data_IF_880564930622
#
_entry.id   IF_880564930622
#
_cell.length_a   1.000
_cell.length_b   1.000
_cell.length_c   1.000
_cell.angle_alpha   90.00
_cell.angle_beta   90.00
_cell.angle_gamma   90.00
#
_symmetry.space_group_name_H-M   'P 1'
#
loop_
_entity.id
_entity.type
_entity.pdbx_description
1 polymer ?
#
# COMPACT_ATOMS: atom_id res chain seq x y z
N UNK A 1 -1.44 3.70 25.92
CA UNK A 1 -0.31 3.14 26.28
C UNK A 1 0.21 2.44 25.33
N UNK A 2 0.08 1.29 25.26
CA UNK A 2 0.39 0.14 24.91
C UNK A 2 0.69 0.06 23.08
N UNK A 3 -0.52 1.30 22.64
CA UNK A 3 -0.23 1.27 20.92
C UNK A 3 0.59 2.28 20.59
N UNK A 4 0.70 3.49 21.47
CA UNK A 4 2.43 3.87 21.45
C UNK A 4 3.62 3.50 21.73
N UNK A 5 3.61 2.61 22.92
CA UNK A 5 4.30 2.05 22.87
C UNK A 5 5.13 1.22 21.57
N UNK A 6 3.42 0.92 21.04
CA UNK A 6 3.68 -0.29 19.48
C UNK A 6 4.49 0.93 18.38
N UNK A 7 4.07 1.98 18.45
CA UNK A 7 4.71 3.13 17.19
C UNK A 7 6.13 3.08 17.94
N UNK A 8 6.35 3.71 18.97
CA UNK A 8 7.59 4.24 19.46
C UNK A 8 8.47 3.03 19.75
N UNK A 9 8.37 1.65 19.44
CA UNK A 9 9.11 1.05 19.44
C UNK A 9 9.96 0.99 17.84
N UNK A 10 9.65 1.52 17.03
CA UNK A 10 10.17 1.92 15.81
C UNK A 10 11.04 2.47 15.84
N UNK A 11 11.54 3.83 16.93
CA UNK A 11 12.66 4.38 17.17
C UNK A 11 14.07 3.30 17.29
N UNK A 12 14.88 4.08 16.22
CA UNK A 12 16.60 3.23 15.67
C UNK A 12 17.34 4.40 16.07
N UNK A 13 18.80 4.14 16.41
CA UNK A 13 19.71 4.94 16.47
C UNK A 13 20.46 4.64 14.77
N UNK A 14 20.88 6.05 14.22
CA UNK A 14 20.94 6.03 13.13
C UNK A 14 22.00 5.46 12.05
N UNK A 15 22.84 4.71 12.21
CA UNK A 15 23.78 3.47 12.37
C UNK A 15 22.72 2.60 11.83
N UNK A 16 21.50 2.24 12.32
CA UNK A 16 20.66 1.40 12.10
C UNK A 16 19.55 1.60 11.45
N UNK A 17 19.64 2.84 10.70
CA UNK A 17 18.41 3.40 9.71
C UNK A 17 18.67 2.99 8.37
N UNK A 18 17.86 2.34 7.71
CA UNK A 18 17.90 1.58 6.63
C UNK A 18 16.63 2.52 5.35
N UNK A 19 16.62 2.19 4.15
CA UNK A 19 15.67 2.46 3.10
C UNK A 19 15.38 0.99 3.11
N UNK A 20 13.91 0.82 3.08
CA UNK A 20 12.91 0.54 1.80
C UNK A 20 12.55 1.34 1.04
N UNK A 21 12.48 0.23 -0.35
CA UNK A 21 11.72 1.02 -1.31
C UNK A 21 10.32 0.03 -1.53
N UNK A 22 9.19 0.53 -2.36
CA UNK A 22 8.23 -0.33 -2.63
C UNK A 22 7.86 0.44 -4.21
N UNK A 23 7.52 -0.28 -4.99
CA UNK A 23 6.79 0.22 -6.29
C UNK A 23 5.76 -1.06 -6.83
N UNK A 24 4.63 -0.35 -7.77
CA UNK A 24 3.54 -0.95 -8.09
C UNK A 24 3.71 -0.75 -9.59
N UNK A 25 3.65 -2.16 -10.41
CA UNK A 25 3.77 -1.71 -11.83
C UNK A 25 2.35 -2.15 -12.47
N UNK A 26 1.92 -2.10 -13.56
CA UNK A 26 0.97 -2.68 -14.46
C UNK A 26 1.10 -4.33 -15.56
N UNK A 27 0.68 -4.87 -15.01
CA UNK A 27 1.02 -6.12 -16.04
C UNK A 27 0.01 -5.79 -16.97
N UNK A 28 0.10 -6.06 -18.79
CA UNK A 28 -0.66 -6.45 -19.84
C UNK A 28 -0.11 -7.46 -20.71
N UNK A 29 -0.89 -7.64 -21.13
CA UNK A 29 -0.86 -8.54 -22.44
C UNK A 29 0.08 -7.88 -24.07
N UNK A 30 1.28 -8.15 -24.65
CA UNK A 30 1.74 -7.42 -25.60
C UNK A 30 1.33 -7.60 -26.97
N UNK A 31 -0.04 -8.30 -27.27
CA UNK A 31 -0.65 -8.68 -28.41
C UNK A 31 -2.09 -7.50 -27.94
N UNK A 32 -2.67 -7.21 -27.20
CA UNK A 32 -4.19 -6.64 -27.13
C UNK A 32 -3.74 -5.63 -25.80
N UNK A 33 -3.22 -5.43 -25.65
CA UNK A 33 -2.74 -4.50 -23.94
C UNK A 33 -3.19 -4.75 -23.07
N UNK A 34 -4.41 -5.88 -22.80
CA UNK A 34 -5.21 -5.70 -21.59
C UNK A 34 -4.45 -5.91 -20.57
N UNK A 35 -5.01 -5.70 -19.18
CA UNK A 35 -4.83 -6.01 -18.40
C UNK A 35 -4.25 -7.34 -18.32
N UNK A 36 -3.25 -7.90 -17.20
CA UNK A 36 -3.09 -8.94 -17.08
C UNK A 36 -3.95 -9.65 -15.98
N UNK A 37 -4.86 -10.73 -16.56
CA UNK A 37 -5.63 -11.52 -15.23
C UNK A 37 -5.01 -12.19 -14.08
N UNK A 38 -5.57 -12.45 -13.23
CA UNK A 38 -5.43 -13.63 -11.96
C UNK A 38 -4.49 -14.85 -12.94
N UNK A 39 -5.11 -15.50 -13.48
CA UNK A 39 -4.62 -17.13 -14.11
C UNK A 39 -3.26 -16.69 -14.15
N UNK A 40 -2.42 -15.72 -15.32
CA UNK A 40 -1.64 -14.85 -15.84
C UNK A 40 -0.46 -14.25 -14.76
N UNK A 41 -1.39 -13.63 -13.50
CA UNK A 41 -0.55 -13.09 -12.83
C UNK A 41 0.27 -14.98 -11.63
N UNK A 42 -0.73 -15.98 -11.54
CA UNK A 42 -0.43 -16.57 -10.68
C UNK A 42 0.57 -17.21 -11.72
N UNK A 43 0.70 -17.42 -12.48
CA UNK A 43 1.75 -18.39 -13.16
C UNK A 43 2.83 -17.45 -13.58
N UNK A 44 2.96 -16.51 -13.98
CA UNK A 44 3.81 -15.41 -13.45
C UNK A 44 4.45 -15.84 -12.18
N UNK A 45 3.96 -15.89 -11.03
CA UNK A 45 4.53 -15.64 -9.56
C UNK A 45 5.34 -17.14 -9.31
N UNK A 46 4.64 -18.46 -10.38
CA UNK A 46 4.83 -19.49 -9.98
C UNK A 46 6.11 -20.11 -10.75
N UNK A 47 6.55 -19.05 -12.08
CA UNK A 47 7.59 -19.37 -12.60
C UNK A 47 8.91 -18.65 -12.12
N UNK A 48 8.62 -17.32 -11.44
CA UNK A 48 9.56 -16.36 -10.47
C UNK A 48 10.05 -17.06 -9.49
N UNK A 49 9.03 -17.97 -8.61
CA UNK A 49 9.12 -18.94 -7.68
C UNK A 49 10.03 -20.12 -7.97
N UNK A 50 9.99 -20.48 -9.18
CA UNK A 50 10.39 -21.58 -9.16
C UNK A 50 11.93 -21.55 -10.17
N UNK A 51 12.14 -20.36 -10.68
CA UNK A 51 12.90 -20.17 -11.49
C UNK A 51 14.02 -19.38 -10.36
N UNK A 52 13.86 -18.50 -10.30
CA UNK A 52 14.50 -17.61 -8.61
C UNK A 52 14.41 -18.06 -7.23
N UNK A 53 14.12 -19.00 -6.70
CA UNK A 53 13.33 -19.79 -5.67
C UNK A 53 13.36 -18.63 -3.96
N UNK A 54 12.19 -18.19 -4.82
CA UNK A 54 11.07 -17.73 -4.20
C UNK A 54 10.28 -18.25 -3.12
N UNK A 55 9.98 -17.95 -1.98
CA UNK A 55 8.75 -18.55 -1.07
C UNK A 55 7.29 -18.30 -1.78
N UNK A 56 6.44 -19.02 -1.79
CA UNK A 56 5.33 -18.94 -2.46
C UNK A 56 4.11 -18.37 -1.15
N UNK A 57 3.40 -17.29 -1.34
CA UNK A 57 3.03 -16.87 -0.17
C UNK A 57 1.35 -16.95 -0.92
N UNK A 58 0.49 -17.43 -0.42
CA UNK A 58 -0.88 -18.37 -0.53
C UNK A 58 -1.99 -18.17 0.44
N UNK A 59 -3.38 -17.81 -0.22
CA UNK A 59 -3.94 -17.56 0.86
C UNK A 59 -5.66 -18.59 0.36
N UNK A 60 -5.26 -19.40 1.38
CA UNK A 60 -6.21 -20.89 1.01
C UNK A 60 -5.29 -21.13 0.00
N UNK A 61 -6.03 -21.99 -1.62
CA UNK A 61 -5.46 -22.45 -2.09
C UNK A 61 -4.80 -21.32 -3.47
N UNK A 62 -4.84 -20.20 -3.22
CA UNK A 62 -4.28 -19.30 -4.07
C UNK A 62 -3.47 -18.65 -3.75
N UNK A 63 -2.29 -18.02 -4.63
CA UNK A 63 -0.90 -17.74 -4.63
C UNK A 63 -1.44 -16.24 -5.24
N UNK A 64 -0.73 -15.35 -4.16
CA UNK A 64 -1.12 -13.91 -3.94
C UNK A 64 0.37 -13.43 -3.62
N UNK A 65 1.28 -13.85 -3.84
CA UNK A 65 2.40 -12.94 -3.68
C UNK A 65 3.90 -14.36 -3.54
N UNK A 66 4.80 -13.28 -3.36
CA UNK A 66 6.08 -14.08 -3.26
C UNK A 66 6.98 -13.88 -1.87
N UNK A 67 7.94 -14.21 -1.03
CA UNK A 67 8.72 -13.89 -0.29
C UNK A 67 10.34 -14.61 -0.49
N UNK A 68 11.25 -13.43 -0.66
CA UNK A 68 13.04 -13.83 -0.36
C UNK A 68 13.27 -13.09 0.59
N UNK A 69 13.64 -13.62 1.98
CA UNK A 69 14.74 -13.45 3.00
C UNK A 69 13.51 -11.92 3.68
N UNK A 70 14.02 -10.75 3.31
CA UNK A 70 13.28 -9.41 3.55
C UNK A 70 12.41 -8.66 2.51
N UNK A 71 12.15 -9.23 1.76
CA UNK A 71 11.23 -8.80 0.19
C UNK A 71 10.14 -9.40 -0.21
N UNK A 72 9.38 -8.94 -0.66
CA UNK A 72 8.12 -9.73 -0.85
C UNK A 72 7.56 -8.99 -2.26
N UNK A 73 7.04 -9.79 -3.04
CA UNK A 73 6.09 -9.55 -4.07
C UNK A 73 4.57 -9.86 -3.77
N UNK A 74 3.82 -8.49 -3.66
CA UNK A 74 2.45 -8.51 -3.52
C UNK A 74 1.65 -7.98 -4.77
N UNK A 75 0.64 -8.27 -4.76
CA UNK A 75 -0.87 -7.67 -5.69
C UNK A 75 -1.62 -6.79 -4.80
N UNK A 76 -1.70 -5.82 -5.61
CA UNK A 76 -2.78 -4.79 -5.02
C UNK A 76 -4.05 -4.94 -5.68
N UNK A 77 -5.84 -4.85 -5.22
CA UNK A 77 -6.49 -5.08 -5.90
C UNK A 77 -7.10 -5.00 -7.34
N UNK A 78 -6.18 -4.26 -8.77
CA UNK A 78 -6.66 -4.63 -9.42
C UNK A 78 -5.25 -5.55 -10.53
N UNK A 79 -4.28 -6.05 -9.62
CA UNK A 79 -3.37 -6.52 -10.22
C UNK A 79 -2.15 -5.93 -10.51
N UNK A 80 -2.15 -4.93 -10.14
CA UNK A 80 -0.73 -4.19 -9.96
C UNK A 80 0.31 -4.95 -9.23
N UNK A 81 1.59 -5.43 -9.86
CA UNK A 81 2.52 -6.16 -9.16
C UNK A 81 3.71 -5.59 -8.04
N UNK A 82 3.63 -5.68 -7.27
CA UNK A 82 4.20 -4.47 -6.31
C UNK A 82 5.60 -5.38 -5.66
N UNK A 83 6.81 -4.69 -6.03
CA UNK A 83 7.25 -5.13 -5.01
C UNK A 83 7.71 -4.19 -3.37
N UNK A 84 7.40 -5.29 -2.52
CA UNK A 84 8.82 -4.31 -1.19
C UNK A 84 9.63 -4.99 -0.97
N UNK A 85 10.71 -4.10 -0.94
CA UNK A 85 12.24 -4.06 -0.87
C UNK A 85 12.39 -4.42 0.37
N UNK A 86 13.82 -4.88 0.80
CA UNK A 86 14.35 -5.18 1.88
C UNK A 86 15.24 -3.72 2.48
N UNK A 87 14.74 -3.62 3.58
CA UNK A 87 15.72 -2.52 4.22
C UNK A 87 16.79 -2.78 4.58
N UNK A 88 17.60 -1.54 3.14
CA UNK A 88 18.61 -1.34 2.52
C UNK A 88 19.26 -0.37 3.17
N UNK A 89 21.01 -0.23 3.58
CA UNK A 89 21.67 0.94 3.80
C UNK A 89 21.89 2.03 2.27
N UNK A 90 22.04 1.57 1.53
CA UNK A 90 22.47 2.45 0.41
C UNK A 90 21.91 2.66 -0.88
N UNK A 91 20.96 3.78 -1.21
CA UNK A 91 20.69 3.92 -2.72
C UNK A 91 21.14 3.28 -3.76
N UNK A 92 22.56 2.63 -3.79
CA UNK A 92 22.88 1.35 -4.73
C UNK A 92 22.72 0.15 -4.44
N UNK A 93 22.75 -0.42 -3.01
CA UNK A 93 21.98 -1.58 -3.43
C UNK A 93 20.08 -1.34 -3.43
N UNK A 94 19.42 -0.61 -3.40
CA UNK A 94 18.39 0.09 -3.71
C UNK A 94 17.86 -0.20 -5.20
N UNK A 95 18.68 0.26 -6.15
CA UNK A 95 19.15 0.13 -7.59
C UNK A 95 19.29 -1.18 -7.39
N UNK A 96 19.97 -1.95 -7.38
CA UNK A 96 20.40 -3.47 -7.30
C UNK A 96 18.95 -4.27 -7.46
N UNK A 97 18.85 -3.61 -6.16
CA UNK A 97 17.23 -4.80 -5.90
C UNK A 97 16.13 -4.47 -6.59
N UNK A 98 15.90 -3.43 -7.09
CA UNK A 98 15.06 -2.78 -8.32
C UNK A 98 15.12 -3.55 -9.51
N UNK A 99 16.71 -3.59 -10.03
CA UNK A 99 17.10 -4.34 -11.17
C UNK A 99 16.90 -5.82 -11.32
N UNK A 100 17.14 -6.29 -9.98
CA UNK A 100 17.16 -7.66 -10.09
C UNK A 100 15.48 -8.08 -10.14
N UNK A 101 14.58 -7.44 -9.55
CA UNK A 101 13.44 -7.55 -9.14
C UNK A 101 12.59 -7.52 -10.48
N UNK A 102 13.41 -6.74 -11.52
CA UNK A 102 12.81 -6.35 -12.74
C UNK A 102 13.61 -7.44 -13.72
N UNK A 103 14.52 -7.38 -13.51
CA UNK A 103 14.90 -8.39 -14.43
C UNK A 103 14.30 -9.96 -14.27
N UNK A 104 14.09 -11.05 -13.43
CA UNK A 104 13.52 -11.50 -12.58
C UNK A 104 12.08 -11.91 -13.46
N UNK A 105 11.14 -10.80 -13.28
CA UNK A 105 9.69 -10.31 -13.96
C UNK A 105 10.05 -10.41 -15.23
N UNK A 106 10.96 -9.95 -16.01
CA UNK A 106 11.01 -9.88 -17.54
C UNK A 106 11.04 -11.31 -17.82
N UNK A 107 11.78 -11.79 -17.33
CA UNK A 107 12.61 -13.23 -17.85
C UNK A 107 11.56 -14.30 -18.01
N UNK A 108 10.45 -14.21 -17.42
CA UNK A 108 9.44 -14.95 -17.04
C UNK A 108 8.36 -14.22 -17.76
N UNK A 109 7.84 -13.48 -17.65
CA UNK A 109 6.82 -12.33 -18.16
C UNK A 109 7.43 -12.23 -19.90
N UNK A 110 7.93 -12.15 -20.35
CA UNK A 110 8.14 -12.58 -21.91
C UNK A 110 7.79 -13.67 -22.81
N UNK A 111 8.49 -14.69 -21.90
CA UNK A 111 7.84 -15.98 -22.42
C UNK A 111 6.31 -16.32 -22.48
N UNK A 112 5.34 -15.79 -21.81
CA UNK A 112 4.43 -15.69 -21.78
C UNK A 112 3.82 -14.49 -22.25
N UNK A 113 4.45 -13.77 -23.31
CA UNK A 113 3.77 -12.71 -24.16
C UNK A 113 3.36 -11.39 -23.31
N UNK A 114 3.67 -10.86 -22.38
CA UNK A 114 3.52 -10.27 -21.51
C UNK A 114 3.96 -8.89 -20.92
N UNK A 115 3.98 -7.40 -20.61
CA UNK A 115 5.14 -6.69 -20.43
C UNK A 115 4.31 -5.80 -19.10
N UNK A 116 5.22 -5.09 -18.71
CA UNK A 116 4.82 -4.26 -17.41
C UNK A 116 5.05 -2.45 -18.02
N UNK A 117 4.22 -1.97 -17.41
CA UNK A 117 4.51 -0.21 -17.47
C UNK A 117 4.17 0.11 -16.15
N UNK A 118 5.32 1.29 -16.26
CA UNK A 118 5.34 2.10 -14.76
C UNK A 118 4.57 3.44 -15.34
N UNK A 119 3.77 3.71 -14.32
CA UNK A 119 2.93 5.01 -14.64
C UNK A 119 1.97 4.83 -13.55
N UNK A 120 1.76 5.96 -13.09
CA UNK A 120 0.65 6.52 -11.91
C UNK A 120 -0.54 6.32 -12.24
N UNK A 121 -1.20 6.22 -13.31
CA UNK A 121 -2.68 5.85 -13.58
C UNK A 121 -3.08 4.78 -14.75
N UNK A 122 -3.56 3.94 -14.66
CA UNK A 122 -4.11 2.83 -15.95
C UNK A 122 -4.22 4.17 -17.37
N UNK A 123 -3.66 4.08 -18.38
CA UNK A 123 -4.07 4.94 -19.69
C UNK A 123 -5.12 4.71 -20.30
N UNK A 124 -5.15 2.88 -20.15
CA UNK A 124 -6.04 2.84 -21.55
C UNK A 124 -7.74 2.06 -21.07
N UNK A 125 -7.41 1.29 -20.08
CA UNK A 125 -8.93 1.06 -19.85
C UNK A 125 -9.72 1.18 -18.89
N UNK A 126 -10.82 0.89 -18.69
CA UNK A 126 -12.15 1.52 -18.05
C UNK A 126 -11.63 0.94 -16.63
N UNK A 127 -12.18 1.33 -15.00
CA UNK A 127 -12.61 0.58 -14.21
C UNK A 127 -12.81 -0.87 -14.28
N UNK A 128 -14.41 -1.18 -15.26
CA UNK A 128 -14.90 -2.09 -15.22
C UNK A 128 -14.20 -3.52 -16.14
N UNK A 129 -13.05 -2.85 -16.72
CA UNK A 129 -11.92 -3.78 -17.79
C UNK A 129 -10.63 -4.49 -17.27
N UNK A 130 -10.82 -3.87 -15.51
CA UNK A 130 -9.51 -4.33 -14.94
C UNK A 130 -9.86 -5.39 -13.47
N UNK A 131 -9.10 -6.62 -13.91
CA UNK A 131 -8.93 -7.56 -12.99
C UNK A 131 -9.13 -7.46 -11.58
N UNK A 132 -9.62 -7.96 -10.80
CA UNK A 132 -10.09 -8.25 -9.42
C UNK A 132 -9.64 -9.25 -8.79
N UNK A 133 -8.19 -8.93 -8.18
CA UNK A 133 -7.57 -9.88 -7.26
C UNK A 133 -8.53 -10.57 -6.18
N UNK A 134 -8.27 -11.90 -6.03
CA UNK A 134 -8.84 -12.62 -5.38
C UNK A 134 -8.55 -13.32 -3.69
N UNK A 135 -8.55 -11.16 -3.23
CA UNK A 135 -7.83 -11.56 -1.97
C UNK A 135 -9.18 -10.90 -1.15
N UNK A 136 -9.63 -11.65 -0.20
CA UNK A 136 -10.55 -11.28 0.91
C UNK A 136 -11.07 -9.96 1.09
N UNK A 137 -9.55 -9.02 1.69
CA UNK A 137 -9.74 -8.14 2.28
C UNK A 137 -9.97 -6.92 1.18
N UNK A 138 -10.08 -7.18 -0.19
CA UNK A 138 -10.49 -6.25 -1.19
C UNK A 138 -11.88 -6.20 -1.83
N UNK A 139 -12.43 -7.24 -1.64
CA UNK A 139 -13.88 -7.21 -1.26
C UNK A 139 -14.55 -6.43 -0.56
N UNK A 140 -14.08 -6.58 1.08
CA UNK A 140 -14.60 -5.33 2.15
C UNK A 140 -14.21 -3.54 1.18
N UNK A 141 -13.11 -3.39 1.21
CA UNK A 141 -12.58 -2.14 0.62
C UNK A 141 -13.47 -2.04 -0.38
N UNK A 142 -13.82 -2.49 -1.63
CA UNK A 142 -14.30 -2.36 -3.00
C UNK A 142 -16.00 -1.84 -2.35
N UNK A 143 -16.32 -3.10 -1.33
CA UNK A 143 -17.76 -2.12 -1.17
C UNK A 143 -18.21 -1.02 -0.16
N UNK A 144 -16.89 -0.66 0.46
CA UNK A 144 -16.81 0.80 0.94
C UNK A 144 -16.66 2.08 0.23
N UNK A 145 -15.38 1.92 -0.49
CA UNK A 145 -15.32 3.01 -1.46
C UNK A 145 -16.40 3.91 -1.87
N UNK A 146 -17.61 3.27 -2.78
CA UNK A 146 -18.17 4.09 -2.92
C UNK A 146 -19.42 4.64 -2.00
N UNK A 147 -19.02 4.47 -0.63
CA UNK A 147 -19.87 5.11 0.53
C UNK A 147 -19.26 6.49 1.08
N UNK A 148 -17.72 6.16 0.81
CA UNK A 148 -16.87 7.55 1.33
C UNK A 148 -15.68 8.23 0.50
N UNK A 149 -15.95 8.20 -0.71
CA UNK A 149 -15.64 8.85 -1.84
C UNK A 149 -15.97 8.37 -3.31
N UNK A 150 -16.14 9.36 -4.63
CA UNK A 150 -16.05 8.81 -5.42
C UNK A 150 -14.42 8.17 -6.50
N UNK A 151 -13.91 8.54 -6.12
CA UNK A 151 -12.27 7.80 -7.03
C UNK A 151 -11.78 6.64 -6.18
N UNK A 152 -12.21 6.14 -4.83
CA UNK A 152 -11.81 5.06 -3.78
C UNK A 152 -11.55 3.94 -4.85
N UNK A 153 -12.30 3.68 -5.40
CA UNK A 153 -12.08 2.19 -6.72
C UNK A 153 -11.04 2.75 -7.54
N UNK A 154 -10.79 3.84 -7.77
CA UNK A 154 -9.99 3.59 -9.15
C UNK A 154 -8.44 3.90 -8.24
N UNK A 155 -8.25 4.46 -7.16
CA UNK A 155 -7.45 4.48 -6.25
C UNK A 155 -6.78 2.82 -6.07
N UNK A 156 -7.83 2.20 -5.82
CA UNK A 156 -7.56 0.57 -5.82
C UNK A 156 -7.19 -0.44 -7.21
N UNK A 157 -7.79 -0.36 -7.94
CA UNK A 157 -7.80 -0.79 -9.31
C UNK A 157 -6.90 -0.07 -10.13
N UNK A 158 -6.93 1.14 -10.33
CA UNK A 158 -6.09 1.36 -11.58
C UNK A 158 -4.95 2.99 -10.92
N UNK A 159 -4.17 2.54 -9.75
CA UNK A 159 -3.38 3.47 -9.61
C UNK A 159 -1.88 2.56 -9.40
N UNK A 160 -0.74 3.27 -9.55
CA UNK A 160 0.63 2.78 -8.88
C UNK A 160 1.65 3.61 -8.00
N UNK A 161 1.91 3.25 -7.70
CA UNK A 161 2.93 4.21 -6.96
C UNK A 161 4.47 3.82 -6.83
N UNK A 162 5.87 4.70 -6.29
CA UNK A 162 6.71 4.43 -5.93
C UNK A 162 7.14 4.84 -4.80
N UNK A 163 7.33 4.35 -3.34
CA UNK A 163 7.60 4.77 -1.91
C UNK A 163 8.81 4.29 -1.37
N UNK A 164 8.90 4.92 -0.19
CA UNK A 164 10.05 5.07 0.64
C UNK A 164 9.83 4.61 1.93
N UNK A 165 10.22 3.67 2.69
CA UNK A 165 9.76 3.54 3.93
C UNK A 165 11.38 4.13 4.49
N UNK A 166 11.03 5.00 6.04
CA UNK A 166 12.29 5.52 6.44
C UNK A 166 12.17 6.02 7.91
N UNK A 167 13.40 5.64 8.66
CA UNK A 167 13.52 5.51 10.21
C UNK A 167 13.61 6.34 10.59
N UNK A 168 13.73 6.41 12.07
CA UNK A 168 13.90 8.13 12.94
C UNK A 168 14.14 6.96 14.38
N UNK A 169 14.62 8.31 15.11
CA UNK A 169 15.70 7.71 16.31
C UNK A 169 14.89 8.41 17.12
N UNK A 170 13.82 9.29 17.53
CA UNK A 170 12.97 9.53 18.89
C UNK A 170 11.57 10.15 18.08
N UNK A 171 10.82 10.11 19.23
CA UNK A 171 9.72 10.94 19.11
C UNK A 171 10.03 12.64 18.35
N UNK A 172 10.91 12.94 18.95
CA UNK A 172 11.62 14.31 18.22
C UNK A 172 11.75 14.43 17.18
N UNK A 173 12.53 13.61 15.96
CA UNK A 173 13.51 13.00 15.37
C UNK A 173 12.08 13.04 14.18
N UNK A 174 10.96 11.68 14.52
CA UNK A 174 9.38 11.74 13.90
C UNK A 174 9.01 12.87 13.69
N UNK A 175 8.44 13.32 14.86
CA UNK A 175 7.45 14.71 14.63
C UNK A 175 8.56 15.91 13.17
N UNK A 176 10.03 15.70 13.53
CA UNK A 176 10.33 16.87 12.41
C UNK A 176 10.64 16.01 11.20
N UNK A 177 11.02 14.77 10.80
CA UNK A 177 10.49 14.48 9.86
C UNK A 177 9.36 14.09 9.04
N UNK A 178 8.35 13.92 9.58
CA UNK A 178 6.72 13.78 9.13
C UNK A 178 6.56 15.48 9.09
N UNK A 179 6.62 16.00 9.35
CA UNK A 179 6.40 17.50 9.51
C UNK A 179 7.20 18.04 7.70
N UNK A 180 8.57 17.86 7.88
CA UNK A 180 9.26 17.69 6.32
C UNK A 180 8.85 16.90 5.53
N UNK A 181 8.58 15.77 5.50
CA UNK A 181 7.95 14.98 4.83
C UNK A 181 6.59 15.69 4.05
N UNK A 182 5.68 16.16 4.80
CA UNK A 182 4.10 16.34 4.23
C UNK A 182 4.47 17.48 3.56
N UNK A 183 5.34 18.79 4.11
CA UNK A 183 5.35 19.91 3.47
C UNK A 183 6.07 19.88 2.52
N UNK A 184 7.19 18.90 2.11
CA UNK A 184 7.37 18.48 0.62
C UNK A 184 6.84 17.29 -0.21
N UNK A 185 6.18 16.99 0.13
CA UNK A 185 5.17 16.19 -0.59
C UNK A 185 4.69 16.44 -2.16
N UNK A 186 3.89 17.90 -1.72
CA UNK A 186 3.46 18.36 -3.28
C UNK A 186 4.54 18.08 -4.07
N UNK A 187 5.66 18.79 -3.78
CA UNK A 187 6.60 18.99 -4.48
C UNK A 187 7.44 17.93 -5.23
N UNK A 188 7.61 16.34 -4.48
CA UNK A 188 7.97 15.56 -4.45
C UNK A 188 6.93 14.95 -5.65
N UNK A 189 5.24 14.65 -5.68
CA UNK A 189 4.29 14.45 -6.45
C UNK A 189 4.29 15.43 -7.84
N UNK A 190 4.89 16.37 -7.93
CA UNK A 190 4.87 17.52 -9.34
C UNK A 190 6.43 16.67 -9.88
N UNK A 191 7.49 16.65 -9.17
CA UNK A 191 8.42 15.89 -10.03
C UNK A 191 8.05 14.49 -10.43
N UNK A 192 7.71 13.44 -9.34
CA UNK A 192 7.62 12.50 -9.99
C UNK A 192 5.77 12.03 -10.87
N UNK A 193 5.35 13.27 -11.44
CA UNK A 193 3.82 13.30 -12.25
C UNK A 193 3.95 12.73 -13.10
N UNK A 194 3.37 11.46 -13.55
CA UNK A 194 2.94 10.73 -14.91
C UNK A 194 1.72 9.57 -14.55
N UNK A 195 0.88 10.49 -14.62
CA UNK A 195 -0.61 10.42 -15.08
C UNK A 195 -1.32 10.76 -16.27
N UNK A 196 -1.36 11.32 -17.34
CA UNK A 196 -1.98 12.38 -17.59
C UNK A 196 -2.81 11.63 -18.72
N UNK A 197 -3.50 10.28 -18.76
CA UNK A 197 -4.62 9.59 -19.51
C UNK A 197 -5.13 8.72 -18.90
N UNK A 198 -6.69 8.51 -19.41
CA UNK A 198 -7.37 7.95 -18.73
C UNK A 198 -8.73 7.59 -20.50
N UNK A 199 -8.59 6.24 -19.66
CA UNK A 199 -9.56 5.99 -21.29
C UNK A 199 -9.02 5.94 -22.60
N UNK A 200 -8.22 5.93 -22.87
CA UNK A 200 -6.92 6.12 -24.01
C UNK A 200 -7.16 7.76 -24.56
N UNK A 201 -7.10 8.78 -23.74
CA UNK A 201 -7.59 10.82 -23.94
C UNK A 201 -6.56 11.27 -22.62
N UNK A 202 -5.67 12.26 -22.96
CA UNK A 202 -5.56 13.04 -22.09
C UNK A 202 -6.87 13.42 -21.22
N UNK A 203 -7.06 13.51 -19.66
CA UNK A 203 -7.64 13.64 -18.80
C UNK A 203 -7.49 14.84 -17.98
N UNK A 204 -6.57 16.12 -18.61
CA UNK A 204 -6.56 17.26 -17.97
C UNK A 204 -5.56 17.63 -16.71
N UNK A 205 -5.03 16.16 -16.30
CA UNK A 205 -4.07 16.49 -14.77
C UNK A 205 -2.49 15.97 -15.22
N UNK A 206 -1.71 16.74 -14.91
CA UNK A 206 -0.54 15.81 -14.58
C UNK A 206 -0.33 14.29 -14.23
N UNK A 207 -0.72 14.81 -12.80
CA UNK A 207 -0.94 13.34 -12.08
C UNK A 207 -2.36 13.10 -11.40
N UNK A 208 -3.04 12.34 -12.46
CA UNK A 208 -4.29 11.82 -11.85
C UNK A 208 -4.94 11.05 -11.01
N UNK A 209 -3.01 10.54 -10.64
CA UNK A 209 -3.16 9.48 -9.65
C UNK A 209 -3.90 10.52 -8.29
N UNK A 210 -2.63 11.18 -8.04
CA UNK A 210 -2.32 12.19 -6.82
C UNK A 210 -3.91 12.70 -6.97
N UNK A 211 -4.60 13.49 -7.90
CA UNK A 211 -5.86 14.05 -7.69
C UNK A 211 -6.98 12.74 -7.10
N UNK A 212 -7.04 11.15 -7.85
CA UNK A 212 -7.68 10.30 -7.29
C UNK A 212 -7.82 10.38 -5.61
N UNK A 213 -6.82 10.61 -5.22
CA UNK A 213 -6.61 10.60 -3.33
C UNK A 213 -7.26 11.50 -3.08
N UNK A 214 -7.38 12.42 -3.30
CA UNK A 214 -8.32 13.71 -2.82
C UNK A 214 -9.96 13.59 -2.75
N UNK A 215 -10.20 12.39 -3.52
CA UNK A 215 -11.48 11.56 -3.19
C UNK A 215 -11.54 9.95 -2.80
N UNK A 216 -10.59 10.04 -2.41
CA UNK A 216 -10.81 8.29 -1.72
C UNK A 216 -11.53 8.03 -0.81
N UNK A 217 -11.14 8.62 0.39
CA UNK A 217 -11.63 8.54 1.63
C UNK A 217 -11.17 9.84 2.13
N UNK A 218 -11.84 10.93 2.98
CA UNK A 218 -11.54 11.90 3.88
C UNK A 218 -10.63 11.54 5.17
N UNK A 219 -11.74 10.32 5.79
CA UNK A 219 -11.05 9.87 6.87
C UNK A 219 -9.78 9.98 7.13
N UNK A 220 -9.37 9.45 6.08
CA UNK A 220 -8.02 8.48 6.35
C UNK A 220 -6.90 8.72 5.31
N UNK A 221 -7.30 9.50 4.75
CA UNK A 221 -6.00 10.50 3.22
C UNK A 221 -6.09 11.78 3.80
N UNK A 222 -4.94 12.53 2.99
CA UNK A 222 -4.65 14.08 3.04
C UNK A 222 -3.42 14.77 3.90
N UNK A 223 -3.41 15.84 3.86
CA UNK A 223 -2.26 16.55 4.66
C UNK A 223 -1.94 16.54 6.26
N UNK A 224 -3.03 15.59 6.84
CA UNK A 224 -2.50 15.64 8.40
C UNK A 224 -2.59 17.04 8.97
N UNK A 225 -2.88 17.88 8.38
CA UNK A 225 -2.42 19.29 9.39
C UNK A 225 -2.30 19.28 10.89
N UNK A 226 -2.98 18.42 11.54
CA UNK A 226 -2.43 18.67 13.15
C UNK A 226 -1.27 17.91 13.49
N UNK A 227 -0.60 17.47 11.96
CA UNK A 227 0.90 17.43 12.37
C UNK A 227 1.79 18.18 13.09
N UNK A 228 1.15 19.75 12.49
CA UNK A 228 2.07 20.85 12.63
C UNK A 228 1.57 21.64 13.90
N UNK A 229 0.40 20.85 14.49
CA UNK A 229 0.07 21.56 15.94
C UNK A 229 1.88 21.30 16.51
N UNK A 230 1.83 22.31 17.92
CA UNK A 230 2.58 22.15 19.00
C UNK A 230 2.84 20.84 20.16
N UNK A 231 1.46 20.32 20.26
CA UNK A 231 0.88 19.11 20.94
C UNK A 231 1.52 18.13 19.88
N UNK A 232 1.82 18.15 19.10
CA UNK A 232 1.65 16.06 18.05
C UNK A 232 3.00 15.74 18.80
N UNK A 233 2.36 14.52 18.47
CA UNK A 233 3.48 13.63 18.95
C UNK A 233 2.60 11.82 18.66
N UNK A 234 3.48 11.10 19.01
CA UNK A 234 2.91 9.95 18.98
C UNK A 234 1.50 8.69 19.39
N UNK A 235 1.17 9.94 20.47
CA UNK A 235 -0.11 10.16 21.13
C UNK A 235 -1.35 10.73 20.15
N UNK A 236 -0.95 12.15 19.86
CA UNK A 236 -1.75 12.35 18.72
C UNK A 236 -2.10 12.02 17.18
N UNK A 237 -0.87 10.93 17.01
CA UNK A 237 -1.01 10.28 15.80
C UNK A 237 -1.86 8.94 16.28
N UNK A 238 -1.47 8.41 17.15
CA UNK A 238 -2.66 7.28 18.01
C UNK A 238 -4.10 7.66 17.49
N UNK A 239 -4.53 8.64 18.67
CA UNK A 239 -5.80 9.01 19.17
C UNK A 239 -6.61 9.32 17.19
N UNK A 240 -5.72 9.77 16.80
CA UNK A 240 -6.32 9.85 15.02
C UNK A 240 -6.59 8.74 14.88
N UNK A 241 -5.34 7.92 14.44
CA UNK A 241 -5.60 6.68 14.19
C UNK A 241 -6.61 5.52 14.67
N UNK A 242 -6.96 5.65 15.84
CA UNK A 242 -8.12 5.18 16.88
C UNK A 242 -9.90 5.52 15.92
N UNK A 243 -9.83 6.68 15.60
CA UNK A 243 -11.29 7.31 15.33
C UNK A 243 -11.18 6.93 13.82
N UNK A 244 -9.88 6.53 13.12
CA UNK A 244 -10.17 6.22 11.86
C UNK A 244 -11.18 4.74 11.75
N UNK A 245 -12.31 5.25 10.70
CA UNK A 245 -12.97 3.75 10.70
C UNK A 245 -12.04 2.83 10.00
N UNK A 246 -12.45 1.24 10.73
CA UNK A 246 -12.10 0.26 10.52
C UNK A 246 -12.19 -0.30 9.18
N UNK A 247 -11.52 -1.25 8.58
CA UNK A 247 -12.05 -1.54 7.06
C UNK A 247 -12.25 -3.60 7.70
N UNK A 248 -11.02 -4.27 8.43
CA UNK A 248 -11.71 -5.63 8.38
C UNK A 248 -10.90 -5.75 9.79
N UNK A 249 -11.53 -7.12 10.73
CA UNK A 249 -10.39 -7.56 11.63
C UNK A 249 -10.20 -9.16 10.92
N UNK A 250 -8.86 -9.66 11.57
CA UNK A 250 -8.22 -11.06 10.49
C UNK A 250 -8.73 -11.90 11.76
N UNK A 251 -9.18 -12.89 11.26
CA UNK A 251 -9.77 -14.15 12.39
C UNK A 251 -10.37 -15.51 11.88
N UNK A 252 -9.50 -16.44 11.75
CA UNK A 252 -9.40 -17.93 11.79
C UNK A 252 -9.21 -17.63 10.28
N UNK A 253 -8.04 -17.50 9.57
CA UNK A 253 -7.91 -16.83 8.42
C UNK A 253 -9.09 -16.36 7.41
N UNK A 254 -10.06 -15.63 8.26
CA UNK A 254 -10.79 -14.53 7.72
C UNK A 254 -11.40 -13.08 7.64
N UNK A 255 -11.65 -12.54 6.50
CA UNK A 255 -11.56 -11.01 6.60
C UNK A 255 -12.77 -10.53 7.31
N UNK A 256 -13.55 -10.65 8.38
CA UNK A 256 -14.51 -9.77 8.74
C UNK A 256 -14.81 -8.19 8.95
N UNK A 257 -15.70 -8.16 8.12
CA UNK A 257 -16.18 -6.41 7.45
C UNK A 257 -16.49 -6.00 9.01
N UNK A 258 -15.75 -4.71 9.67
CA UNK A 258 -15.75 -4.20 10.56
C UNK A 258 -16.14 -2.60 9.77
N UNK A 259 -16.13 -2.65 8.77
CA UNK A 259 -16.68 -1.30 8.20
C UNK A 259 -17.41 0.10 8.87
N UNK A 260 -17.03 1.26 9.01
CA UNK A 260 -17.92 2.13 9.98
C UNK A 260 -18.01 2.12 11.49
N UNK A 261 -16.97 1.06 11.50
CA UNK A 261 -16.85 0.79 13.21
C UNK A 261 -15.53 1.61 13.66
N UNK A 262 -15.07 1.65 15.10
CA UNK A 262 -13.84 2.41 15.39
C UNK A 262 -12.69 1.61 15.85
N UNK A 263 -11.66 1.62 16.05
CA UNK A 263 -10.83 0.91 16.21
C UNK A 263 -11.14 1.37 17.94
N UNK A 264 -11.17 2.34 18.68
CA UNK A 264 -11.60 2.86 20.33
C UNK A 264 -12.98 2.06 20.58
N UNK A 265 -13.60 1.73 19.96
CA UNK A 265 -14.59 0.57 20.17
C UNK A 265 -13.95 -0.95 20.24
N UNK A 266 -13.17 -1.18 19.62
CA UNK A 266 -12.37 -2.28 19.43
C UNK A 266 -11.67 -2.32 21.35
N UNK A 267 -10.74 -1.37 21.47
CA UNK A 267 -10.26 -1.07 22.59
C UNK A 267 -11.21 -1.74 23.59
N UNK A 268 -12.44 -1.03 23.61
CA UNK A 268 -13.17 -1.55 24.84
C UNK A 268 -14.14 -2.67 24.35
N UNK A 269 -14.17 -3.52 23.37
CA UNK A 269 -15.04 -5.11 23.54
C UNK A 269 -16.00 -5.21 22.65
N UNK A 270 -16.41 -3.63 22.38
CA UNK A 270 -17.91 -3.12 21.65
C UNK A 270 -17.49 -3.36 20.47
N UNK A 271 -16.87 -3.78 19.70
CA UNK A 271 -17.09 -4.27 17.84
C UNK A 271 -18.30 -5.03 17.63
N UNK A 272 -19.48 -4.61 17.10
CA UNK A 272 -21.01 -5.15 17.11
C UNK A 272 -20.57 -6.97 16.54
N UNK A 273 -19.42 -6.68 15.18
CA UNK A 273 -18.88 -7.57 14.16
C UNK A 273 -17.95 -9.09 15.27
N UNK A 274 -17.92 -9.00 15.75
CA UNK A 274 -16.74 -9.40 16.75
C UNK A 274 -17.09 -9.50 18.81
N UNK A 275 -18.34 -9.39 19.23
CA UNK A 275 -18.72 -8.71 20.44
C UNK A 275 -17.65 -9.34 21.57
N UNK A 276 -17.22 -8.64 22.66
CA UNK A 276 -16.44 -9.02 23.65
C UNK A 276 -14.87 -9.23 23.14
N UNK A 277 -14.62 -9.22 21.65
CA UNK A 277 -13.32 -9.64 21.71
C UNK A 277 -12.43 -8.46 21.55
N UNK A 278 -11.02 -8.66 22.45
CA UNK A 278 -10.21 -7.25 22.47
C UNK A 278 -9.29 -7.59 21.33
N UNK A 279 -8.51 -6.29 20.93
CA UNK A 279 -7.66 -6.19 19.82
C UNK A 279 -6.55 -6.78 20.57
N UNK A 280 -5.66 -7.06 18.95
CA UNK A 280 -4.24 -7.29 19.68
C UNK A 280 -3.35 -6.24 18.62
N UNK A 281 -1.88 -6.87 18.91
CA UNK A 281 -0.68 -5.65 18.54
C UNK A 281 -1.05 -5.96 16.55
N UNK A 282 -1.17 -7.25 16.43
CA UNK A 282 -1.44 -7.80 14.63
C UNK A 282 -2.57 -7.08 14.37
N UNK A 283 -3.43 -6.57 14.88
CA UNK A 283 -4.78 -6.14 15.12
C UNK A 283 -4.99 -4.55 14.69
N UNK A 284 -3.76 -4.28 15.11
CA UNK A 284 -3.44 -2.61 15.45
C UNK A 284 -2.44 -2.18 14.44
N UNK A 285 -1.24 -3.22 14.01
CA UNK A 285 -0.42 -2.86 13.11
C UNK A 285 -1.38 -3.54 11.58
N UNK A 286 -2.22 -4.03 11.31
CA UNK A 286 -3.05 -4.03 10.29
C UNK A 286 -4.25 -2.84 9.83
N UNK A 287 -4.94 -2.82 11.16
CA UNK A 287 -5.23 -0.95 11.09
C UNK A 287 -4.61 0.06 10.67
N UNK A 288 -3.25 0.16 11.16
CA UNK A 288 -2.78 1.37 10.65
C UNK A 288 -2.09 0.99 9.20
N UNK A 289 -2.33 -0.15 8.68
CA UNK A 289 -2.17 -0.52 6.73
C UNK A 289 -3.23 0.18 6.62
N UNK A 290 -4.20 0.43 7.02
CA UNK A 290 -5.51 0.82 6.17
C UNK A 290 -5.40 2.50 6.27
N UNK A 291 -4.76 3.23 7.14
CA UNK A 291 -4.59 4.61 6.72
C UNK A 291 -3.80 5.18 5.75
N UNK A 292 -4.13 5.76 4.64
CA UNK A 292 -3.92 6.50 3.66
C UNK A 292 -3.08 7.98 3.50
N UNK A 293 -2.53 8.82 4.60
CA UNK A 293 -2.12 9.95 4.50
C UNK A 293 -1.47 10.35 3.32
N UNK A 294 -0.65 11.69 2.88
CA UNK A 294 0.44 12.15 2.24
C UNK A 294 1.62 11.26 2.48
N UNK A 295 1.71 11.09 4.10
CA UNK A 295 3.06 10.24 4.84
C UNK A 295 2.56 9.67 5.65
N UNK A 296 2.85 8.68 6.30
CA UNK A 296 2.34 7.56 7.02
C UNK A 296 3.19 7.11 7.85
N UNK A 297 2.82 7.44 9.30
CA UNK A 297 3.34 6.76 10.20
C UNK A 297 3.16 5.41 10.89
N UNK A 298 4.11 4.53 10.63
CA UNK A 298 4.26 3.45 11.69
C UNK A 298 5.45 3.54 12.24
N UNK A 299 5.74 1.95 12.49
CA UNK A 299 7.12 1.71 13.49
C UNK A 299 8.26 2.78 12.07
N UNK A 300 7.94 3.41 10.69
CA UNK A 300 8.75 4.03 10.18
C UNK A 300 8.11 5.00 9.88
N UNK A 301 8.58 6.01 8.48
CA UNK A 301 7.55 6.62 8.21
C UNK A 301 7.75 6.27 6.38
#
# INVERSE_FOLDING_TARGET
DDLIAYLASGCKPKENWRIGTEHEKFGFENGTLRPMKYEQIAELLHGIAERFDWDKIMEGDTIIGLKQGMQSISLEPGGQFELSGAPVETLHQTCAEVNSHLYQVKAVAEEMGTGFLGIGFQPKWALKEIPIMPKGRYDIMRNYMPKVGSLGLDMMFRTCTVQVNLDFSSEADMIRKFRASLALQPIATALFANSPFTDGKPNGYLSMRSHIWTDTDNNRAGMLPFVFDDTFGFEQYVDYALDVPMYFVYRKKKYIDCTGMSFRDFLAGRLPCIPGELPTLNDWENHLTTIFPEVRLRRYL
#
